data_IF_419012556481
#
_entry.id   IF_419012556481
#
_cell.length_a   1.000
_cell.length_b   1.000
_cell.length_c   1.000
_cell.angle_alpha   90.00
_cell.angle_beta   90.00
_cell.angle_gamma   90.00
#
_symmetry.space_group_name_H-M   'P 1'
#
loop_
_entity.id
_entity.type
_entity.pdbx_description
1 polymer ?
#
# COMPACT_ATOMS: atom_id res chain seq x y z
N UNK A 1 -15.96 17.76 -11.43
CA UNK A 1 -16.01 19.17 -11.81
C UNK A 1 -17.31 19.78 -12.50
N UNK A 2 -17.94 20.35 -12.98
CA UNK A 2 -18.28 20.72 -13.96
C UNK A 2 -17.03 21.55 -15.05
N UNK A 3 -17.27 20.72 -16.78
CA UNK A 3 -16.51 21.51 -17.69
C UNK A 3 -16.79 23.30 -17.57
N UNK A 4 -15.84 23.94 -17.57
CA UNK A 4 -16.32 25.40 -17.58
C UNK A 4 -15.32 25.16 -19.48
N UNK A 5 -16.70 26.39 -20.18
CA UNK A 5 -15.89 26.48 -21.44
C UNK A 5 -14.97 27.47 -21.36
N UNK A 6 -14.31 26.98 -22.57
CA UNK A 6 -12.83 28.29 -22.69
C UNK A 6 -13.72 29.66 -23.07
N UNK A 7 -13.39 30.73 -22.20
CA UNK A 7 -13.54 31.81 -22.12
C UNK A 7 -12.02 32.69 -22.97
N UNK A 8 -12.59 33.18 -24.32
CA UNK A 8 -11.66 33.54 -25.22
C UNK A 8 -10.70 35.09 -24.25
N UNK A 9 -9.79 34.73 -24.51
CA UNK A 9 -8.56 36.09 -23.51
C UNK A 9 -8.18 35.62 -22.64
N UNK A 10 -8.75 34.72 -21.59
CA UNK A 10 -8.38 33.79 -20.77
C UNK A 10 -7.98 32.82 -20.69
N UNK A 11 -8.42 31.75 -21.13
CA UNK A 11 -7.99 29.90 -21.13
C UNK A 11 -8.13 29.62 -22.50
N UNK A 12 -7.11 29.05 -23.50
CA UNK A 12 -6.87 28.90 -24.23
C UNK A 12 -7.88 27.30 -25.05
N UNK A 13 -7.91 26.60 -23.62
CA UNK A 13 -8.33 25.45 -24.06
C UNK A 13 -9.07 24.57 -22.59
N UNK A 14 -9.97 23.84 -22.92
CA UNK A 14 -10.84 23.00 -21.85
C UNK A 14 -10.01 23.10 -20.61
N UNK A 15 -9.99 23.30 -19.42
CA UNK A 15 -8.94 23.05 -18.52
C UNK A 15 -9.72 22.37 -17.86
N UNK A 16 -9.35 21.05 -17.85
CA UNK A 16 -9.53 19.50 -16.44
C UNK A 16 -8.45 20.56 -14.76
N UNK A 17 -9.68 21.09 -14.24
CA UNK A 17 -8.69 20.53 -12.80
C UNK A 17 -8.62 19.33 -12.41
N UNK A 18 -7.51 18.84 -12.52
CA UNK A 18 -7.63 17.09 -11.78
C UNK A 18 -7.84 17.40 -10.46
N UNK A 19 -9.11 16.60 -10.15
CA UNK A 19 -9.90 16.77 -9.13
C UNK A 19 -9.38 15.34 -8.58
N UNK A 20 -8.42 14.83 -7.69
CA UNK A 20 -8.17 14.16 -7.25
C UNK A 20 -8.90 14.57 -6.13
N UNK A 21 -9.52 13.02 -5.61
CA UNK A 21 -11.06 13.53 -4.80
C UNK A 21 -10.15 12.07 -4.00
N UNK A 22 -9.63 12.47 -2.90
CA UNK A 22 -9.14 11.78 -1.73
C UNK A 22 -10.24 10.46 -1.02
N UNK A 23 -10.47 9.34 -0.99
CA UNK A 23 -11.21 8.83 -0.41
C UNK A 23 -10.99 8.04 1.23
N UNK A 24 -9.69 8.57 1.75
CA UNK A 24 -9.17 8.39 2.89
C UNK A 24 -8.04 7.56 2.58
N UNK A 25 -7.17 7.39 3.47
CA UNK A 25 -5.83 6.20 3.68
C UNK A 25 -6.36 4.74 3.81
N UNK A 26 -5.31 3.98 2.96
CA UNK A 26 -5.67 2.49 3.54
C UNK A 26 -3.71 1.91 3.58
N UNK A 27 -3.96 1.06 4.46
CA UNK A 27 -1.95 0.46 4.67
C UNK A 27 -1.93 -0.61 3.56
N UNK A 28 -0.77 -1.01 2.79
CA UNK A 28 -0.53 -1.67 1.69
C UNK A 28 1.04 -2.37 2.99
N UNK A 29 0.64 -3.39 3.12
CA UNK A 29 2.04 -4.48 4.18
C UNK A 29 2.55 -5.44 2.88
N UNK A 30 3.32 -4.88 2.59
CA UNK A 30 3.66 -5.95 0.84
C UNK A 30 5.61 -6.54 1.52
N UNK A 31 6.17 -7.61 1.07
CA UNK A 31 7.04 -8.09 1.19
C UNK A 31 7.36 -8.89 -0.12
N UNK A 32 8.61 -8.62 -0.93
CA UNK A 32 8.84 -9.43 -1.85
C UNK A 32 9.88 -10.38 -1.25
N UNK A 33 9.90 -11.47 -1.86
CA UNK A 33 10.78 -13.23 -2.13
C UNK A 33 11.79 -12.51 -2.87
N UNK A 34 12.73 -12.67 -2.49
CA UNK A 34 13.76 -11.80 -3.41
C UNK A 34 14.59 -13.37 -4.04
N UNK A 35 14.36 -14.91 -3.81
CA UNK A 35 14.39 -15.61 -4.81
C UNK A 35 13.94 -15.64 -6.18
N UNK A 36 12.48 -15.95 -6.09
CA UNK A 36 11.13 -15.83 -6.72
C UNK A 36 10.76 -14.98 -7.31
N UNK A 37 10.97 -13.44 -6.82
CA UNK A 37 9.97 -12.14 -6.98
C UNK A 37 8.35 -11.82 -7.08
N UNK A 38 8.17 -13.25 -5.96
CA UNK A 38 6.64 -13.52 -5.58
C UNK A 38 6.41 -12.51 -4.61
N UNK A 39 5.37 -11.55 -4.51
CA UNK A 39 4.99 -10.64 -3.71
C UNK A 39 4.07 -11.16 -2.40
N UNK A 40 4.32 -11.38 -1.43
CA UNK A 40 3.14 -11.35 -0.11
C UNK A 40 2.42 -9.85 0.39
N UNK A 41 1.34 -10.27 0.58
CA UNK A 41 0.68 -8.52 0.13
C UNK A 41 -0.39 -8.48 1.78
N UNK A 42 -0.90 -8.04 1.97
CA UNK A 42 -1.84 -7.31 2.62
C UNK A 42 -2.52 -5.92 2.89
N UNK A 43 -4.21 -5.46 2.30
CA UNK A 43 -4.06 -4.02 2.78
C UNK A 43 -5.03 -4.32 3.46
N UNK A 44 -5.07 -3.26 4.84
CA UNK A 44 -5.51 -3.02 6.19
C UNK A 44 -6.30 -1.34 6.14
N UNK A 45 -7.29 -1.36 6.95
CA UNK A 45 -7.65 0.14 7.42
C UNK A 45 -6.90 0.82 8.32
N UNK A 46 -5.94 -0.17 8.98
CA UNK A 46 -5.08 0.26 10.21
C UNK A 46 -3.41 0.09 10.13
N UNK A 47 -2.78 0.07 10.67
CA UNK A 47 -1.07 0.65 10.48
C UNK A 47 -0.44 0.26 11.90
N UNK A 48 -1.20 -1.29 12.24
CA UNK A 48 -0.56 -1.61 13.90
C UNK A 48 0.27 -2.91 13.69
N UNK A 49 0.34 -3.58 14.60
CA UNK A 49 1.11 -4.92 15.09
C UNK A 49 0.08 -5.63 14.61
N UNK A 50 -0.80 -5.76 15.03
CA UNK A 50 -2.12 -7.07 14.71
C UNK A 50 -2.05 -6.99 12.84
N UNK A 51 -2.06 -5.76 12.40
CA UNK A 51 -1.45 -6.09 11.23
C UNK A 51 -0.57 -6.74 10.67
N UNK A 52 0.69 -6.87 10.87
CA UNK A 52 2.05 -7.28 11.05
C UNK A 52 1.78 -8.84 11.53
N UNK A 53 1.46 -8.87 12.25
CA UNK A 53 1.08 -10.59 12.34
C UNK A 53 -0.01 -10.53 11.52
N UNK A 54 -0.89 -11.03 11.36
CA UNK A 54 -1.63 -10.95 10.23
C UNK A 54 -1.08 -11.22 8.49
N UNK A 55 -0.27 -10.26 8.39
CA UNK A 55 0.87 -10.71 7.45
C UNK A 55 2.04 -11.44 7.44
N UNK A 56 2.55 -11.87 9.03
CA UNK A 56 3.24 -12.46 9.06
C UNK A 56 2.41 -14.19 9.11
N UNK A 57 1.67 -14.30 9.75
CA UNK A 57 0.86 -15.74 9.57
C UNK A 57 0.53 -16.13 8.17
N UNK A 58 -0.05 -15.08 6.94
CA UNK A 58 0.02 -15.02 5.25
C UNK A 58 1.10 -15.63 4.91
N UNK A 59 2.30 -15.03 5.43
CA UNK A 59 3.19 -15.23 4.58
C UNK A 59 4.08 -16.58 5.35
N UNK A 60 4.05 -17.10 6.92
CA UNK A 60 4.54 -18.44 7.01
C UNK A 60 3.80 -19.48 6.56
N UNK A 61 2.20 -19.57 6.44
CA UNK A 61 1.55 -20.19 5.24
C UNK A 61 1.76 -20.58 4.14
N UNK A 62 2.74 -19.54 3.65
CA UNK A 62 3.21 -19.67 1.90
C UNK A 62 4.38 -20.94 1.64
N UNK A 63 5.44 -21.12 2.97
CA UNK A 63 6.59 -21.78 3.34
C UNK A 63 6.25 -22.93 3.89
N UNK A 64 7.08 -23.98 3.41
CA UNK A 64 7.45 -25.35 4.46
C UNK A 64 7.56 -24.73 5.46
N UNK A 65 7.69 -25.79 6.14
CA UNK A 65 7.45 -25.71 7.63
C UNK A 65 9.26 -25.38 8.42
N UNK A 66 10.34 -26.18 7.29
CA UNK A 66 11.18 -27.01 8.00
C UNK A 66 12.15 -25.46 7.09
N UNK A 67 11.13 -24.62 6.48
CA UNK A 67 12.29 -23.47 6.18
C UNK A 67 12.21 -22.35 7.03
N UNK A 68 13.71 -21.92 6.95
CA UNK A 68 13.90 -20.46 7.73
C UNK A 68 13.48 -19.30 7.04
N UNK A 69 12.16 -18.41 7.30
CA UNK A 69 12.01 -17.59 6.70
C UNK A 69 13.55 -16.60 7.43
N UNK A 70 13.83 -15.45 6.39
CA UNK A 70 15.05 -14.02 7.09
C UNK A 70 14.01 -13.27 6.58
N UNK A 71 13.51 -12.17 7.57
CA UNK A 71 12.58 -10.68 7.07
C UNK A 71 13.48 -9.33 7.30
N UNK A 72 13.96 -8.92 5.95
CA UNK A 72 14.62 -7.66 6.45
C UNK A 72 13.09 -6.44 6.67
N UNK A 73 13.10 -5.63 7.28
CA UNK A 73 12.04 -4.83 7.71
C UNK A 73 12.43 -3.09 7.78
N UNK A 74 11.91 -2.55 7.25
CA UNK A 74 11.96 -1.13 7.21
C UNK A 74 11.86 -0.99 8.44
N UNK A 75 12.27 0.51 9.44
CA UNK A 75 12.07 0.87 10.85
C UNK A 75 10.93 1.33 11.20
N UNK A 76 9.96 0.51 11.06
CA UNK A 76 8.62 1.14 11.23
C UNK A 76 8.57 0.59 12.85
N UNK A 77 7.80 0.97 13.53
CA UNK A 77 6.94 0.51 14.94
C UNK A 77 5.81 -0.55 14.66
N UNK A 78 5.30 -0.41 13.73
CA UNK A 78 4.77 -2.08 13.33
C UNK A 78 4.95 -3.84 13.77
N UNK A 79 6.60 -3.34 13.59
CA UNK A 79 7.28 -4.46 13.78
C UNK A 79 7.47 -5.04 15.02
N UNK A 80 7.27 -4.02 15.87
CA UNK A 80 7.55 -4.28 17.70
C UNK A 80 6.21 -4.45 18.36
N UNK A 81 6.03 -5.50 18.96
CA UNK A 81 4.21 -5.66 19.85
C UNK A 81 5.05 -4.84 21.33
N UNK A 82 4.23 -4.52 21.94
CA UNK A 82 4.70 -3.91 23.49
C UNK A 82 4.11 -4.68 23.95
#
# INVERSE_FOLDING_TARGET
SEELPPIPGKHPSVTRDYEYKRLGTLSLLAGIDLHNGVVTEIVSRTHNSDDFITFLKKLDSSYPREKKIRLILDNLRVHTSD
#
